data_IF_779127450059
#
_entry.id   IF_779127450059
#
_cell.length_a   1.000
_cell.length_b   1.000
_cell.length_c   1.000
_cell.angle_alpha   90.00
_cell.angle_beta   90.00
_cell.angle_gamma   90.00
#
_symmetry.space_group_name_H-M   'P 1'
#
loop_
_entity.id
_entity.type
_entity.pdbx_description
1 polymer ?
#
# COMPACT_ATOMS: atom_id res chain seq x y z
N UNK A 1 27.77 -15.36 -20.04
CA UNK A 1 26.58 -16.06 -19.28
C UNK A 1 26.80 -15.85 -17.94
N UNK A 2 27.00 -14.48 -16.88
CA UNK A 2 27.10 -14.28 -15.52
C UNK A 2 27.11 -13.26 -15.25
N UNK A 3 25.92 -12.72 -15.02
CA UNK A 3 25.72 -11.67 -14.32
C UNK A 3 24.08 -11.90 -14.19
N UNK A 4 23.20 -12.44 -14.43
CA UNK A 4 21.89 -12.42 -13.94
C UNK A 4 21.59 -13.76 -12.94
N UNK A 5 22.49 -15.12 -12.69
CA UNK A 5 23.05 -15.93 -11.61
C UNK A 5 23.08 -15.32 -10.34
N UNK A 6 23.64 -13.98 -10.41
CA UNK A 6 23.72 -13.38 -9.37
C UNK A 6 23.08 -12.49 -8.29
N UNK A 7 21.72 -12.15 -9.20
CA UNK A 7 20.65 -11.29 -8.54
C UNK A 7 19.65 -12.69 -7.79
N UNK A 8 19.65 -13.43 -7.50
CA UNK A 8 19.13 -14.83 -6.82
C UNK A 8 19.62 -14.36 -5.28
N UNK A 9 20.51 -14.01 -5.51
CA UNK A 9 21.40 -13.71 -3.60
C UNK A 9 21.05 -12.67 -3.32
N UNK A 10 20.49 -11.68 -3.56
CA UNK A 10 19.73 -10.33 -3.12
C UNK A 10 18.48 -10.10 -2.59
N UNK A 11 17.35 -10.32 -2.92
CA UNK A 11 15.80 -10.34 -2.78
C UNK A 11 14.88 -11.40 -3.00
N UNK A 12 14.05 -12.16 -2.11
CA UNK A 12 12.90 -13.19 -3.01
C UNK A 12 11.75 -11.94 -3.52
N UNK A 13 11.37 -12.91 -3.84
CA UNK A 13 10.11 -12.23 -4.79
C UNK A 13 9.13 -11.48 -3.87
N UNK A 14 9.14 -12.00 -2.63
CA UNK A 14 8.07 -11.41 -1.45
C UNK A 14 9.05 -9.95 -1.09
N UNK A 15 10.45 -9.79 -1.00
CA UNK A 15 10.87 -8.47 -0.33
C UNK A 15 10.67 -7.81 -1.67
N UNK A 16 10.43 -8.12 -3.21
CA UNK A 16 10.51 -7.52 -4.16
C UNK A 16 9.01 -6.87 -3.85
N UNK A 17 8.19 -7.40 -3.90
CA UNK A 17 6.54 -6.96 -3.68
C UNK A 17 6.79 -6.21 -2.68
N UNK A 18 7.45 -6.32 -0.81
CA UNK A 18 7.47 -5.01 -0.11
C UNK A 18 8.21 -3.83 -0.71
N UNK A 19 9.18 -3.92 -1.45
CA UNK A 19 10.02 -2.77 -1.88
C UNK A 19 8.95 -1.58 -2.78
N UNK A 20 8.36 -2.55 -3.92
CA UNK A 20 7.29 -2.49 -4.98
C UNK A 20 6.20 -1.25 -4.01
N UNK A 21 6.13 -2.11 -3.30
CA UNK A 21 4.83 -1.50 -2.28
C UNK A 21 5.26 0.25 -1.53
N UNK A 22 6.16 0.29 -0.81
CA UNK A 22 7.32 0.89 -0.51
C UNK A 22 7.06 2.42 -1.48
N UNK A 23 7.41 1.86 -2.59
CA UNK A 23 7.60 2.86 -3.56
C UNK A 23 6.32 3.38 -4.41
N UNK A 24 5.23 2.44 -4.30
CA UNK A 24 4.06 3.38 -4.15
C UNK A 24 3.54 3.96 -3.00
N UNK A 25 3.69 3.39 -1.96
CA UNK A 25 3.69 4.70 -1.07
C UNK A 25 4.44 6.06 -0.76
N UNK A 26 5.93 5.94 -1.43
CA UNK A 26 6.15 7.02 -1.46
C UNK A 26 5.37 7.69 -2.70
N UNK A 27 5.32 7.62 -4.05
CA UNK A 27 4.48 8.42 -4.99
C UNK A 27 3.75 8.72 -4.81
N UNK A 28 2.73 7.90 -3.81
CA UNK A 28 1.46 8.70 -3.06
C UNK A 28 1.64 9.55 -1.76
N UNK A 29 2.87 9.47 -0.97
CA UNK A 29 3.16 10.47 0.01
C UNK A 29 3.43 12.17 -0.82
N UNK A 30 4.73 12.13 -1.53
CA UNK A 30 5.42 12.63 -1.91
C UNK A 30 5.22 12.95 -3.48
N UNK A 31 4.41 12.45 -4.37
CA UNK A 31 4.14 12.84 -5.61
C UNK A 31 3.73 14.27 -5.73
N UNK A 32 3.29 14.33 -5.34
CA UNK A 32 2.06 15.60 -5.62
C UNK A 32 3.18 16.81 -5.36
N UNK A 33 4.19 17.08 -4.22
CA UNK A 33 4.79 18.41 -3.96
C UNK A 33 6.17 18.05 -4.98
N UNK A 34 6.86 16.81 -5.28
CA UNK A 34 7.64 16.65 -5.85
C UNK A 34 7.78 16.72 -7.79
N UNK A 35 6.46 16.76 -8.13
CA UNK A 35 6.03 17.18 -9.33
C UNK A 35 6.02 18.59 -10.09
N UNK A 36 7.06 18.73 -10.75
CA UNK A 36 7.07 19.78 -11.50
C UNK A 36 6.49 19.44 -13.15
N UNK A 37 5.51 20.06 -13.34
CA UNK A 37 4.71 19.57 -14.51
C UNK A 37 5.33 19.42 -16.15
N UNK A 38 6.19 20.59 -16.75
CA UNK A 38 7.46 20.30 -17.15
C UNK A 38 9.01 19.48 -17.16
N UNK A 39 8.67 18.88 -16.08
CA UNK A 39 10.22 18.16 -16.32
C UNK A 39 10.20 17.72 -16.96
N UNK A 40 11.87 17.62 -17.50
CA UNK A 40 12.46 16.68 -18.83
C UNK A 40 12.06 15.12 -18.35
N UNK A 41 12.04 14.49 -19.36
CA UNK A 41 12.28 12.66 -19.25
C UNK A 41 13.71 12.13 -18.01
N UNK A 42 14.49 13.35 -18.24
CA UNK A 42 15.64 12.95 -17.10
C UNK A 42 15.77 13.15 -16.07
N UNK A 43 13.95 13.89 -15.42
CA UNK A 43 13.79 14.16 -13.89
C UNK A 43 13.65 13.10 -13.35
N UNK A 44 14.33 13.13 -12.20
CA UNK A 44 14.83 11.87 -11.59
C UNK A 44 12.46 11.12 -11.12
N UNK A 45 11.99 12.11 -10.72
CA UNK A 45 10.88 11.63 -10.29
C UNK A 45 9.84 11.30 -11.84
N UNK A 46 9.57 11.96 -12.57
CA UNK A 46 9.43 10.75 -13.87
C UNK A 46 10.05 9.66 -14.17
N UNK A 47 11.50 9.35 -14.38
CA UNK A 47 11.91 8.27 -14.17
C UNK A 47 11.48 7.52 -13.38
N UNK A 48 11.31 7.63 -11.85
CA UNK A 48 11.20 6.94 -10.38
C UNK A 48 9.43 6.63 -11.14
N UNK A 49 9.11 7.05 -11.65
CA UNK A 49 7.48 6.97 -11.56
C UNK A 49 7.63 6.00 -13.19
N UNK A 50 7.83 6.32 -14.07
CA UNK A 50 8.34 5.52 -15.47
C UNK A 50 8.41 4.02 -15.04
N UNK A 51 9.90 4.14 -13.82
CA UNK A 51 10.56 2.90 -13.66
C UNK A 51 9.71 2.04 -12.83
N UNK A 52 8.68 2.30 -12.06
CA UNK A 52 7.42 2.17 -11.06
C UNK A 52 6.65 1.34 -11.95
N UNK A 53 6.02 1.78 -12.50
CA UNK A 53 4.77 1.36 -13.73
C UNK A 53 5.33 0.42 -14.61
N UNK A 54 6.85 0.22 -15.03
CA UNK A 54 7.37 -0.84 -16.17
C UNK A 54 7.50 -2.10 -15.24
N UNK A 55 8.13 -2.04 -13.82
CA UNK A 55 8.49 -2.80 -13.11
C UNK A 55 7.18 -3.43 -12.23
N UNK A 56 6.04 -2.98 -12.06
CA UNK A 56 5.00 -3.52 -11.73
C UNK A 56 4.41 -4.31 -13.14
N UNK A 57 4.39 -3.60 -14.49
CA UNK A 57 3.83 -4.63 -15.57
C UNK A 57 4.66 -5.99 -15.73
N UNK A 58 5.91 -5.03 -15.12
CA UNK A 58 6.98 -6.54 -15.50
C UNK A 58 6.48 -8.09 -15.16
N UNK A 59 5.99 -7.59 -13.52
CA UNK A 59 5.73 -8.51 -12.55
C UNK A 59 4.08 -9.62 -13.30
N UNK A 60 2.99 -8.08 -13.76
CA UNK A 60 1.91 -8.54 -13.86
C UNK A 60 2.28 -9.79 -15.18
N UNK A 61 2.87 -9.41 -15.81
CA UNK A 61 2.90 -10.22 -17.34
C UNK A 61 3.82 -11.45 -16.84
N UNK A 62 4.77 -11.68 -15.80
CA UNK A 62 5.61 -12.78 -15.63
C UNK A 62 4.66 -13.68 -14.61
N UNK A 63 4.16 -13.20 -13.40
CA UNK A 63 3.72 -13.83 -12.48
C UNK A 63 2.94 -15.33 -12.92
N UNK A 64 2.46 -15.48 -14.09
CA UNK A 64 1.63 -16.62 -14.52
C UNK A 64 2.76 -17.56 -15.41
N UNK A 65 4.07 -17.11 -15.38
CA UNK A 65 5.11 -17.67 -16.30
C UNK A 65 5.88 -18.49 -14.77
N UNK A 66 5.89 -17.63 -13.78
CA UNK A 66 6.56 -18.25 -12.41
C UNK A 66 6.12 -18.96 -11.39
N UNK A 67 4.43 -19.00 -11.76
CA UNK A 67 3.53 -19.98 -11.32
C UNK A 67 3.67 -21.16 -11.56
N UNK A 68 3.77 -21.48 -12.92
CA UNK A 68 4.04 -22.52 -13.41
C UNK A 68 5.58 -23.55 -13.77
N UNK A 69 6.19 -22.76 -13.00
CA UNK A 69 7.92 -23.11 -13.67
C UNK A 69 8.64 -22.46 -14.44
N UNK A 70 7.82 -22.22 -15.56
CA UNK A 70 8.39 -22.09 -17.26
C UNK A 70 9.41 -20.64 -16.60
N UNK A 71 10.17 -20.42 -16.11
CA UNK A 71 10.14 -19.26 -15.66
C UNK A 71 12.17 -19.91 -15.16
N UNK A 72 13.30 -19.63 -15.54
CA UNK A 72 14.72 -20.15 -14.95
C UNK A 72 15.20 -19.32 -13.95
N UNK A 73 14.63 -18.28 -13.37
CA UNK A 73 14.89 -17.14 -12.01
C UNK A 73 14.11 -17.28 -10.88
N UNK A 74 12.95 -17.59 -11.58
CA UNK A 74 11.58 -18.02 -9.95
C UNK A 74 11.48 -19.21 -10.00
N UNK A 75 10.90 -19.35 -8.80
CA UNK A 75 10.15 -20.64 -8.56
C UNK A 75 8.76 -20.94 -8.41
N UNK A 76 7.85 -21.58 -8.09
CA UNK A 76 6.21 -21.26 -7.75
C UNK A 76 6.00 -20.93 -6.26
N UNK A 77 7.41 -21.08 -5.79
CA UNK A 77 7.66 -21.34 -4.29
C UNK A 77 7.66 -19.63 -3.86
N UNK A 78 8.92 -18.96 -4.95
CA UNK A 78 8.61 -17.31 -5.12
C UNK A 78 7.66 -16.88 -5.01
N UNK A 79 6.33 -17.35 -5.97
CA UNK A 79 5.25 -16.67 -6.36
C UNK A 79 4.47 -16.58 -4.99
N UNK A 80 4.25 -18.02 -4.39
CA UNK A 80 4.05 -18.31 -2.92
C UNK A 80 4.05 -16.85 -1.97
N UNK A 81 5.32 -16.49 -1.49
CA UNK A 81 6.07 -15.96 -1.13
C UNK A 81 5.45 -14.05 -1.36
N UNK A 82 5.42 -14.26 -2.25
CA UNK A 82 5.00 -12.73 -2.85
C UNK A 82 3.76 -12.81 -2.79
N UNK A 83 2.58 -13.43 -2.66
CA UNK A 83 1.29 -13.32 -2.34
C UNK A 83 1.32 -13.30 -1.31
N UNK A 84 1.74 -13.75 -0.65
CA UNK A 84 2.26 -13.91 1.39
C UNK A 84 2.24 -12.30 1.52
N UNK A 85 3.65 -11.45 0.73
CA UNK A 85 3.80 -10.21 1.03
C UNK A 85 2.62 -9.34 0.49
N UNK A 86 2.11 -9.86 -0.82
CA UNK A 86 1.18 -8.95 -1.41
C UNK A 86 -0.32 -8.73 -0.62
N UNK A 87 -0.75 -9.93 0.23
CA UNK A 87 -1.83 -10.08 1.20
C UNK A 87 -1.52 -8.65 2.47
N UNK A 88 -0.70 -8.39 3.05
CA UNK A 88 0.10 -7.59 3.77
C UNK A 88 -0.03 -5.92 3.58
N UNK A 89 0.82 -5.87 2.01
CA UNK A 89 0.83 -4.78 1.69
C UNK A 89 0.41 -3.79 0.26
N UNK A 90 -0.69 -4.68 0.09
CA UNK A 90 -1.44 -5.05 -1.23
C UNK A 90 -2.64 -3.41 -0.97
N UNK A 91 -3.12 -3.97 -0.31
CA UNK A 91 -4.40 -2.98 -0.47
C UNK A 91 -4.31 -1.86 0.23
N UNK A 92 -3.11 -1.82 1.54
CA UNK A 92 -2.95 -0.27 2.26
C UNK A 92 -2.57 0.76 1.18
N UNK A 93 -1.40 -0.02 0.00
CA UNK A 93 -0.64 0.87 -0.97
C UNK A 93 -1.92 1.01 -2.28
N UNK A 94 -2.22 0.43 -2.47
CA UNK A 94 -3.82 0.77 -3.33
C UNK A 94 -4.82 1.94 -2.66
N UNK A 95 -5.09 1.42 -1.63
CA UNK A 95 -5.72 3.03 -0.84
C UNK A 95 -4.92 4.24 -0.59
N UNK A 96 -3.73 4.20 -0.62
CA UNK A 96 -3.28 5.52 -0.81
C UNK A 96 -2.94 6.22 -2.40
N UNK A 97 -2.85 5.43 -3.49
CA UNK A 97 -2.61 5.63 -4.28
C UNK A 97 -4.17 6.01 -4.68
N UNK A 98 -5.29 5.62 -4.32
CA UNK A 98 -6.59 5.94 -4.61
C UNK A 98 -7.14 7.57 -3.84
N UNK A 99 -6.08 7.86 -2.27
CA UNK A 99 -6.40 9.10 -1.80
C UNK A 99 -5.71 10.07 -2.67
N UNK A 100 -4.15 9.46 -2.85
CA UNK A 100 -3.36 10.63 -3.57
C UNK A 100 -4.36 10.94 -5.19
N UNK A 101 -5.05 10.23 -6.18
CA UNK A 101 -5.76 10.46 -7.08
C UNK A 101 -6.52 11.05 -6.83
N UNK A 102 -7.45 11.06 -6.25
CA UNK A 102 -8.46 12.00 -5.32
C UNK A 102 -8.19 13.52 -5.31
N UNK A 103 -7.47 13.38 -4.50
CA UNK A 103 -6.72 14.90 -4.17
C UNK A 103 -5.86 15.40 -5.22
N UNK A 104 -5.06 14.62 -5.88
CA UNK A 104 -4.43 15.20 -7.36
C UNK A 104 -5.80 15.29 -8.74
N UNK A 105 -7.23 15.29 -8.03
CA UNK A 105 -7.94 15.10 -8.98
C UNK A 105 -7.93 16.52 -10.34
N UNK A 106 -8.00 18.03 -9.66
CA UNK A 106 -7.76 18.86 -11.08
C UNK A 106 -6.26 19.13 -11.22
N UNK A 107 -5.41 17.99 -11.18
CA UNK A 107 -4.17 18.69 -11.77
C UNK A 107 -4.04 17.38 -12.81
N UNK A 108 -3.13 18.22 -13.64
CA UNK A 108 -2.46 17.42 -15.19
C UNK A 108 -2.00 15.49 -14.60
N UNK A 109 -1.48 15.58 -13.06
CA UNK A 109 -0.59 14.41 -12.82
C UNK A 109 -1.22 13.21 -12.52
N UNK A 110 -3.24 13.65 -12.74
CA UNK A 110 -3.79 12.44 -12.41
C UNK A 110 -3.92 11.25 -13.65
N UNK A 111 -3.57 11.51 -14.74
CA UNK A 111 -2.85 10.43 -15.74
C UNK A 111 -2.28 9.65 -14.78
N UNK A 112 -0.61 9.98 -14.34
CA UNK A 112 -0.27 9.27 -13.98
C UNK A 112 -0.29 8.15 -12.70
N UNK A 113 -1.26 8.67 -11.85
CA UNK A 113 -1.74 7.98 -11.08
C UNK A 113 -3.14 6.80 -11.36
N UNK A 114 -3.92 7.20 -12.67
CA UNK A 114 -4.52 6.69 -13.08
C UNK A 114 -3.50 5.07 -13.50
N UNK A 115 -1.93 5.67 -14.50
CA UNK A 115 -1.88 4.68 -15.03
C UNK A 115 -1.21 3.18 -13.57
N UNK A 116 -0.06 3.57 -12.90
CA UNK A 116 -0.23 3.36 -11.46
C UNK A 116 -1.18 2.26 -11.06
N UNK A 117 -2.12 3.05 -10.39
CA UNK A 117 -3.31 2.89 -10.02
C UNK A 117 -3.69 1.46 -10.72
N UNK A 118 -4.37 1.88 -12.35
CA UNK A 118 -4.64 0.59 -12.74
C UNK A 118 -3.37 -0.87 -12.67
N UNK A 119 -2.18 -0.49 -12.76
CA UNK A 119 -1.08 -1.56 -12.75
C UNK A 119 -1.43 -2.15 -12.10
N UNK A 120 -1.24 -1.35 -10.70
CA UNK A 120 -1.16 -2.24 -9.52
C UNK A 120 -2.45 -2.66 -8.82
N UNK A 121 -3.68 -2.24 -9.41
CA UNK A 121 -5.03 -3.12 -9.14
C UNK A 121 -4.84 -4.97 -10.04
N UNK A 122 -4.64 -4.25 -11.63
CA UNK A 122 -3.85 -5.45 -11.59
C UNK A 122 -3.27 -6.57 -11.22
N UNK A 123 -1.99 -6.08 -10.87
CA UNK A 123 -1.21 -6.84 -10.07
C UNK A 123 -1.80 -7.94 -8.60
N UNK A 124 -2.56 -7.07 -7.56
CA UNK A 124 -3.41 -7.48 -7.00
C UNK A 124 -3.96 -9.19 -7.74
N UNK A 125 -4.58 -8.42 -8.61
CA UNK A 125 -6.00 -9.62 -9.54
C UNK A 125 -5.04 -10.59 -9.67
N UNK A 126 -3.63 -10.76 -10.90
CA UNK A 126 -2.93 -11.81 -11.06
C UNK A 126 -2.99 -12.56 -9.86
N UNK A 127 -2.24 -11.87 -8.91
CA UNK A 127 -2.07 -13.00 -7.51
C UNK A 127 -2.84 -13.33 -6.67
N UNK A 128 -4.51 -13.21 -7.18
CA UNK A 128 -5.67 -13.60 -6.60
C UNK A 128 -6.12 -12.76 -5.71
N UNK A 129 -5.74 -11.77 -5.70
CA UNK A 129 -6.23 -10.65 -4.66
C UNK A 129 -7.34 -9.72 -5.21
N UNK A 130 -8.42 -9.87 -4.21
CA UNK A 130 -10.40 -9.12 -4.91
C UNK A 130 -10.03 -7.65 -4.04
N UNK A 131 -9.68 -6.94 -4.67
CA UNK A 131 -10.73 -5.53 -3.86
C UNK A 131 -11.15 -5.18 -2.67
N UNK A 132 -12.27 -5.77 -3.05
CA UNK A 132 -13.61 -5.53 -1.94
C UNK A 132 -13.00 -6.67 -0.65
N UNK A 133 -12.76 -8.01 -1.07
CA UNK A 133 -11.89 -8.95 0.21
C UNK A 133 -11.33 -7.95 0.82
N UNK A 134 -9.87 -7.56 0.16
CA UNK A 134 -8.73 -7.39 1.02
C UNK A 134 -9.44 -5.89 1.34
N UNK A 135 -10.22 -5.09 1.41
CA UNK A 135 -10.53 -4.05 1.56
C UNK A 135 -11.47 -4.59 3.13
N UNK A 136 -12.41 -5.26 3.10
CA UNK A 136 -13.25 -5.51 4.15
C UNK A 136 -12.38 -6.01 5.19
N UNK A 137 -11.37 -6.97 4.80
CA UNK A 137 -10.33 -7.66 6.13
C UNK A 137 -9.40 -6.48 6.67
N UNK A 138 -9.15 -5.51 5.87
CA UNK A 138 -8.14 -4.60 6.60
C UNK A 138 -8.90 -3.25 7.13
N UNK A 139 -10.21 -3.58 6.58
CA UNK A 139 -11.21 -2.80 7.51
C UNK A 139 -11.45 -3.12 9.02
N UNK A 140 -11.53 -4.70 9.03
CA UNK A 140 -11.79 -5.30 9.60
C UNK A 140 -10.71 -5.58 11.05
N UNK A 141 -9.54 -5.98 10.73
CA UNK A 141 -8.33 -5.53 10.80
C UNK A 141 -7.84 -4.31 11.82
N UNK A 142 -8.37 -3.59 11.59
CA UNK A 142 -7.77 -1.65 11.69
C UNK A 142 -9.29 -1.53 12.59
N UNK A 143 -10.25 -2.23 12.79
CA UNK A 143 -11.27 -2.20 13.88
C UNK A 143 -11.08 -2.99 14.85
N UNK A 144 -9.76 -3.51 14.97
CA UNK A 144 -9.83 -4.39 15.94
C UNK A 144 -8.65 -4.00 16.66
N UNK A 145 -7.89 -3.04 15.86
CA UNK A 145 -6.47 -1.98 16.74
C UNK A 145 -6.96 -0.97 17.44
N UNK A 146 -6.39 -0.38 18.44
CA UNK A 146 -6.38 1.01 18.42
C UNK A 146 -5.63 1.94 17.71
N UNK A 147 -6.22 3.25 17.59
CA UNK A 147 -6.29 3.84 16.64
C UNK A 147 -4.96 5.07 16.93
N UNK A 148 -4.95 5.25 18.03
CA UNK A 148 -3.21 5.70 18.94
C UNK A 148 -2.65 5.27 18.62
N UNK A 149 -1.69 5.91 17.78
CA UNK A 149 0.09 5.23 17.60
C UNK A 149 0.45 4.70 18.36
N UNK A 150 0.96 5.40 19.57
CA UNK A 150 1.85 5.13 20.67
C UNK A 150 1.02 3.96 21.42
N UNK A 151 0.02 3.26 21.65
CA UNK A 151 -0.63 2.37 22.38
C UNK A 151 -0.07 1.08 21.75
N UNK A 152 0.07 0.35 23.21
CA UNK A 152 0.48 -1.61 22.61
C UNK A 152 -0.03 -2.09 21.71
N UNK A 153 -1.57 -1.69 21.76
CA UNK A 153 -2.73 -2.29 20.79
C UNK A 153 -2.90 -1.45 19.30
N UNK A 154 -2.09 -0.74 18.90
CA UNK A 154 -2.15 -0.27 18.09
C UNK A 154 -1.46 -1.73 16.83
N UNK A 155 -0.70 -1.91 17.16
CA UNK A 155 0.08 -2.89 16.33
C UNK A 155 -0.10 -3.97 16.37
N UNK A 156 -1.19 -4.26 17.59
CA UNK A 156 -1.64 -6.09 17.62
C UNK A 156 -3.27 -5.93 18.37
N UNK A 157 -3.80 -7.08 17.63
CA UNK A 157 -5.19 -7.16 18.40
C UNK A 157 -5.17 -6.96 20.06
N UNK A 158 -6.09 -6.24 20.72
CA UNK A 158 -5.74 -5.98 22.08
C UNK A 158 -5.96 -7.79 22.64
N UNK A 159 -5.29 -7.86 23.86
CA UNK A 159 -5.16 -9.03 25.00
C UNK A 159 -6.88 -8.87 25.19
N UNK A 160 -7.46 -7.94 25.52
CA UNK A 160 -8.80 -7.70 26.52
C UNK A 160 -9.63 -6.83 26.06
N UNK A 161 -11.08 -6.75 25.77
CA UNK A 161 -11.83 -5.84 25.46
C UNK A 161 -12.05 -5.32 24.05
N UNK A 162 -13.19 -5.11 24.40
CA UNK A 162 -14.17 -4.21 22.71
C UNK A 162 -13.34 -2.87 22.77
N UNK A 163 -12.92 -2.96 21.46
CA UNK A 163 -12.54 -1.14 21.64
C UNK A 163 -13.80 -0.46 21.39
N UNK A 164 -13.44 1.09 21.80
CA UNK A 164 -14.60 1.79 21.76
C UNK A 164 -14.80 2.20 20.67
N UNK A 165 -15.33 2.98 19.93
CA UNK A 165 -15.78 4.06 19.07
C UNK A 165 -15.66 5.15 19.21
N UNK A 166 -15.23 6.32 18.50
CA UNK A 166 -15.14 8.12 18.56
C UNK A 166 -16.71 8.21 19.17
N UNK A 167 -17.02 8.55 19.77
CA UNK A 167 -18.62 9.06 19.92
C UNK A 167 -18.97 10.29 18.82
N UNK A 168 -17.73 11.02 18.32
CA UNK A 168 -17.99 12.16 17.31
C UNK A 168 -18.37 11.41 15.81
N UNK A 169 -17.38 11.01 15.41
CA UNK A 169 -17.16 10.27 13.71
C UNK A 169 -17.77 9.12 13.48
N UNK A 170 -17.75 8.21 14.38
CA UNK A 170 -17.84 6.23 14.62
C UNK A 170 -16.49 6.01 14.06
N UNK A 171 -15.86 6.39 13.05
CA UNK A 171 -14.31 6.22 12.54
C UNK A 171 -13.54 5.21 12.89
N UNK A 172 -13.25 5.67 14.08
CA UNK A 172 -12.00 5.83 14.47
C UNK A 172 -11.96 4.59 15.90
N UNK A 173 -10.94 3.70 16.03
CA UNK A 173 -11.69 2.50 17.50
C UNK A 173 -10.48 2.93 18.49
N UNK A 174 -10.69 3.09 19.99
CA UNK A 174 -9.68 3.41 21.40
C UNK A 174 -10.05 2.06 21.88
N UNK A 175 -8.51 1.64 22.62
CA UNK A 175 -9.02 0.78 23.71
C UNK A 175 -9.24 1.26 25.06
N UNK A 176 -9.29 2.71 25.00
CA UNK A 176 -10.00 3.00 26.01
C UNK A 176 -9.81 5.01 25.83
N UNK A 177 -10.75 5.64 27.08
CA UNK A 177 -11.13 7.53 26.86
C UNK A 177 -9.42 8.02 26.60
N UNK A 178 -8.56 7.48 27.25
CA UNK A 178 -6.93 8.04 27.67
C UNK A 178 -6.35 8.16 26.05
N UNK A 179 -6.46 6.54 25.34
CA UNK A 179 -5.76 6.67 23.97
C UNK A 179 -6.63 7.73 23.38
N UNK A 180 -8.08 7.81 23.36
CA UNK A 180 -8.76 8.68 22.58
C UNK A 180 -8.56 10.18 22.92
N UNK A 181 -8.31 10.53 23.88
CA UNK A 181 -7.95 12.13 24.59
C UNK A 181 -6.44 11.96 24.12
N UNK A 182 -5.57 11.62 24.02
CA UNK A 182 -4.15 11.20 23.22
C UNK A 182 -4.21 11.51 22.09
N UNK A 183 -4.82 10.45 21.14
CA UNK A 183 -5.32 10.90 19.73
C UNK A 183 -5.30 12.17 19.34
N UNK A 184 -7.00 12.32 20.38
CA UNK A 184 -7.22 13.89 19.73
C UNK A 184 -6.36 14.99 20.12
N UNK A 185 -5.64 15.22 21.06
CA UNK A 185 -4.62 16.22 21.50
C UNK A 185 -3.45 16.12 20.29
N UNK A 186 -2.76 14.66 20.28
CA UNK A 186 -1.08 14.59 19.82
C UNK A 186 -1.37 13.85 18.50
N UNK A 187 -2.46 12.93 17.94
CA UNK A 187 -2.55 12.28 16.99
C UNK A 187 -3.47 13.07 15.65
N UNK A 188 -3.54 14.34 15.97
CA UNK A 188 -4.18 14.92 14.50
C UNK A 188 -6.13 14.46 14.62
N UNK A 189 -6.71 13.65 15.61
CA UNK A 189 -7.97 13.04 15.09
C UNK A 189 -8.87 14.32 15.34
N UNK A 190 -8.70 15.25 16.07
CA UNK A 190 -9.39 16.66 16.06
C UNK A 190 -9.39 17.13 15.22
N UNK A 191 -8.95 17.47 13.95
CA UNK A 191 -8.59 18.06 12.71
C UNK A 191 -9.35 17.05 11.66
N UNK A 192 -9.73 15.69 11.68
CA UNK A 192 -10.41 14.42 11.20
C UNK A 192 -11.30 14.37 11.16
N UNK A 193 -12.00 14.39 12.60
CA UNK A 193 -13.29 14.22 13.40
C UNK A 193 -13.72 15.24 12.70
N UNK A 194 -14.73 14.23 11.56
CA UNK A 194 -16.14 14.76 11.30
C UNK A 194 -17.20 14.22 12.08
N UNK A 195 -17.85 15.27 13.06
CA UNK A 195 -19.27 14.72 13.71
C UNK A 195 -20.16 14.55 12.67
N UNK A 196 -21.02 13.49 13.21
CA UNK A 196 -22.05 13.33 12.56
C UNK A 196 -23.17 14.06 13.03
N UNK A 197 -23.58 15.02 12.78
CA UNK A 197 -24.01 15.94 13.04
C UNK A 197 -25.72 15.81 12.84
#
# INVERSE_FOLDING_TARGET
MSMQRGMRALCSLGDAFYLLSRAVDLLAQHGPELHVYDAPLSDPMKQFEITLMLTIRLYCHNVGKWSRGNHPEHTPQDVEDMKVAARVDWWPSLRALQTVKYRAMRTPQRKYYDRVLSAWTELGRVLGLDAEKERKRHEHEAAQRCTWFACPDHRSTPSMGTLKACKGCGEVRYCGRECQRRDWNKGGHKEKCRRLT
#
